data_IF_852022482379
#
_entry.id   IF_852022482379
#
_cell.length_a   1.000
_cell.length_b   1.000
_cell.length_c   1.000
_cell.angle_alpha   90.00
_cell.angle_beta   90.00
_cell.angle_gamma   90.00
#
_symmetry.space_group_name_H-M   'P 1'
#
loop_
_entity.id
_entity.type
_entity.pdbx_description
1 polymer ?
#
# COMPACT_ATOMS: atom_id res chain seq x y z
N UNK A 1 9.85 -7.92 16.15
CA UNK A 1 8.85 -6.73 15.76
C UNK A 1 7.28 -7.34 16.38
N UNK A 2 6.81 -6.24 17.78
CA UNK A 2 5.84 -6.38 18.73
C UNK A 2 4.55 -6.45 18.29
N UNK A 3 4.20 -6.91 16.88
CA UNK A 3 2.71 -6.78 16.62
C UNK A 3 3.16 -7.12 14.86
N UNK A 4 1.87 -8.00 14.42
CA UNK A 4 1.54 -7.92 12.80
C UNK A 4 0.96 -6.71 12.33
N UNK A 5 1.81 -5.89 11.86
CA UNK A 5 0.53 -5.06 10.57
C UNK A 5 -0.80 -5.22 10.33
N UNK A 6 -0.75 -6.33 9.65
CA UNK A 6 -1.52 -6.82 9.07
C UNK A 6 -3.26 -6.36 10.15
N UNK A 7 -2.53 -7.35 11.29
CA UNK A 7 -3.85 -7.57 12.45
C UNK A 7 -4.21 -6.35 12.66
N UNK A 8 -3.03 -5.43 13.02
CA UNK A 8 -2.99 -3.84 13.25
C UNK A 8 -4.01 -2.81 12.73
N UNK A 9 -4.10 -3.41 10.91
CA UNK A 9 -4.81 -2.61 10.11
C UNK A 9 -6.20 -3.41 9.92
N UNK A 10 -6.32 -4.48 10.59
CA UNK A 10 -7.64 -5.14 10.44
C UNK A 10 -8.56 -4.72 11.42
N UNK A 11 -7.70 -4.53 12.53
CA UNK A 11 -8.18 -4.49 14.20
C UNK A 11 -8.73 -2.91 14.27
N UNK A 12 -8.24 -1.96 12.78
CA UNK A 12 -8.64 -0.70 12.29
C UNK A 12 -9.54 -0.15 11.79
N UNK A 13 -9.85 -1.73 11.48
CA UNK A 13 -11.29 -1.94 9.99
C UNK A 13 -10.67 -1.19 9.05
N UNK A 14 -9.33 -1.27 8.57
CA UNK A 14 -8.36 -1.39 7.13
C UNK A 14 -9.10 -2.94 6.16
N UNK A 15 -9.06 -2.35 4.71
CA UNK A 15 -9.18 -3.84 3.97
C UNK A 15 -8.14 -4.41 3.81
N UNK A 16 -7.15 -4.59 4.59
CA UNK A 16 -6.17 -5.08 4.44
C UNK A 16 -6.39 -6.33 2.51
N UNK A 17 -4.97 -5.97 2.54
CA UNK A 17 -4.75 -6.40 0.55
C UNK A 17 -3.27 -7.02 0.79
N UNK A 18 -3.17 -8.20 0.09
CA UNK A 18 -0.91 -8.42 -0.09
C UNK A 18 -1.56 -9.12 -1.35
N UNK A 19 -0.47 -8.89 -1.96
CA UNK A 19 0.40 -9.87 -3.24
C UNK A 19 1.13 -10.84 -2.57
N UNK A 20 1.59 -11.44 -4.00
CA UNK A 20 2.35 -12.37 -3.46
C UNK A 20 3.73 -12.12 -2.50
N UNK A 21 4.45 -12.81 -1.58
CA UNK A 21 5.72 -12.31 -1.00
C UNK A 21 6.99 -12.21 -2.51
N UNK A 22 7.39 -10.64 -1.72
CA UNK A 22 8.93 -9.88 -2.61
C UNK A 22 8.12 -9.90 -4.02
N UNK A 23 6.70 -10.04 -4.18
CA UNK A 23 6.16 -9.25 -5.72
C UNK A 23 5.88 -7.67 -5.36
N UNK A 24 5.83 -6.94 -6.29
CA UNK A 24 5.53 -5.42 -6.17
C UNK A 24 3.50 -5.58 -6.01
N UNK A 25 3.01 -4.96 -4.87
CA UNK A 25 1.44 -4.94 -4.73
C UNK A 25 1.54 -3.71 -4.49
N UNK A 26 0.38 -2.62 -4.89
CA UNK A 26 0.22 -1.17 -4.90
C UNK A 26 -1.22 -1.62 -5.16
N UNK A 27 -1.52 -0.24 -3.89
CA UNK A 27 -3.22 -0.27 -3.38
C UNK A 27 -3.48 1.13 -3.71
N UNK A 28 -4.74 2.18 -4.30
CA UNK A 28 -4.93 3.72 -4.00
C UNK A 28 -6.40 3.23 -4.26
N UNK A 29 -6.57 3.81 -2.69
CA UNK A 29 -8.00 4.12 -2.03
C UNK A 29 -8.37 5.41 -2.14
N UNK A 30 -8.67 6.20 -2.94
CA UNK A 30 -8.92 7.72 -2.80
C UNK A 30 -7.73 8.53 -3.01
N UNK A 31 -7.41 9.04 -1.46
CA UNK A 31 -5.50 9.64 -1.12
C UNK A 31 -5.19 9.27 -0.39
N UNK A 32 -5.34 7.62 -0.59
CA UNK A 32 -4.79 6.97 0.70
C UNK A 32 -3.89 5.92 -0.51
N UNK A 33 -2.30 5.83 -0.38
CA UNK A 33 -1.44 5.12 -1.51
C UNK A 33 -0.79 4.05 -0.45
N UNK A 34 -0.40 2.90 -0.57
CA UNK A 34 0.26 1.98 -0.27
C UNK A 34 0.71 0.59 -0.93
N UNK A 35 2.08 0.73 -0.37
CA UNK A 35 3.12 -0.62 -1.07
C UNK A 35 3.37 -1.62 -0.20
N UNK A 36 3.64 -2.74 -0.85
CA UNK A 36 3.94 -3.74 0.23
C UNK A 36 5.74 -4.05 0.44
N UNK A 37 6.47 -3.89 -0.04
CA UNK A 37 7.50 -4.12 -0.01
C UNK A 37 8.82 -3.35 -1.34
N UNK A 38 10.43 -3.38 -1.38
CA UNK A 38 10.88 -2.26 -1.96
C UNK A 38 10.33 -3.17 -3.26
N UNK A 39 10.31 -3.93 -3.74
CA UNK A 39 9.56 -4.19 -5.30
C UNK A 39 8.83 -3.00 -5.68
N UNK A 40 7.75 -2.74 -4.47
CA UNK A 40 6.60 -1.95 -5.01
C UNK A 40 6.74 -0.15 -5.08
N UNK A 41 7.90 -0.01 -4.69
CA UNK A 41 8.46 1.58 -4.16
C UNK A 41 8.53 2.55 -5.83
N UNK A 42 8.79 1.86 -6.92
CA UNK A 42 8.49 2.40 -7.58
C UNK A 42 6.90 2.82 -8.50
N UNK A 43 6.58 1.41 -8.23
CA UNK A 43 4.84 1.58 -8.78
C UNK A 43 3.90 2.71 -7.69
N UNK A 44 4.50 2.40 -6.37
CA UNK A 44 3.55 3.74 -5.69
C UNK A 44 3.97 4.91 -5.96
N UNK A 45 5.25 5.27 -6.18
CA UNK A 45 5.57 6.58 -6.69
C UNK A 45 5.19 6.92 -7.68
N UNK A 46 4.91 6.45 -8.72
CA UNK A 46 4.61 6.32 -9.78
C UNK A 46 2.57 7.13 -9.96
N UNK A 47 2.02 6.27 -8.60
CA UNK A 47 1.05 6.27 -8.27
C UNK A 47 0.68 7.82 -7.36
N UNK A 48 1.02 8.29 -6.70
CA UNK A 48 1.50 9.51 -5.62
C UNK A 48 1.32 10.37 -6.90
N UNK A 49 2.33 10.60 -7.43
CA UNK A 49 2.69 11.91 -9.07
C UNK A 49 1.04 11.91 -9.51
N UNK A 50 0.33 10.47 -10.49
CA UNK A 50 -0.18 10.89 -10.68
C UNK A 50 -1.64 11.25 -9.89
N UNK A 51 -1.67 10.83 -8.52
CA UNK A 51 -3.05 11.14 -7.86
C UNK A 51 -2.72 13.07 -7.66
N UNK A 52 -1.18 13.38 -7.47
CA UNK A 52 -1.50 14.94 -7.55
C UNK A 52 -1.57 15.69 -8.64
N UNK A 53 -1.34 15.21 -9.99
CA UNK A 53 -1.37 15.39 -11.43
C UNK A 53 -2.89 15.97 -11.83
N UNK A 54 -4.22 14.82 -11.13
CA UNK A 54 -4.99 14.91 -11.55
C UNK A 54 -6.00 16.05 -10.45
N UNK A 55 -5.42 16.66 -9.50
CA UNK A 55 -5.60 17.35 -8.69
C UNK A 55 -5.97 19.24 -9.75
#
# INVERSE_FOLDING_TARGET
MPFLLEDMLKQNNARYSRGDDWAPHIVVDGNLITGQNPASSEGTAKAVVQALRAS
#
